data_IF_239014635388
#
_entry.id   IF_239014635388
#
_cell.length_a   1.000
_cell.length_b   1.000
_cell.length_c   1.000
_cell.angle_alpha   90.00
_cell.angle_beta   90.00
_cell.angle_gamma   90.00
#
_symmetry.space_group_name_H-M   'P 1'
#
loop_
_entity.id
_entity.type
_entity.pdbx_description
1 polymer ?
#
# COMPACT_ATOMS: atom_id res chain seq x y z
N UNK A 1 41.41 -52.38 21.36
CA UNK A 1 42.92 -51.37 20.80
C UNK A 1 42.28 -50.14 20.78
N UNK A 2 42.54 -49.43 22.05
CA UNK A 2 44.07 -48.19 21.32
C UNK A 2 43.56 -47.03 20.59
N UNK A 3 43.22 -46.04 20.58
CA UNK A 3 43.49 -45.02 21.46
C UNK A 3 43.04 -43.24 21.37
N UNK A 4 43.22 -42.89 22.36
CA UNK A 4 43.28 -40.87 22.29
C UNK A 4 44.69 -40.72 21.65
N UNK A 5 43.95 -39.35 21.00
CA UNK A 5 44.63 -38.46 22.19
C UNK A 5 43.81 -36.58 22.39
N UNK A 6 43.43 -35.83 23.08
CA UNK A 6 43.11 -34.32 23.10
C UNK A 6 44.45 -33.62 22.12
N UNK A 7 44.17 -32.58 22.17
CA UNK A 7 43.99 -31.39 23.08
C UNK A 7 42.75 -29.87 22.05
N UNK A 8 42.68 -29.07 23.33
CA UNK A 8 42.31 -27.61 23.41
C UNK A 8 43.13 -26.81 23.06
N UNK A 9 43.38 -25.73 22.28
CA UNK A 9 43.04 -24.07 22.96
C UNK A 9 42.09 -23.19 22.49
N UNK A 10 42.09 -22.70 23.89
CA UNK A 10 40.88 -20.80 23.49
C UNK A 10 42.83 -20.03 22.93
N UNK A 11 42.37 -19.29 22.27
CA UNK A 11 43.38 -18.50 21.97
C UNK A 11 42.52 -17.05 20.90
N UNK A 12 41.98 -16.20 21.98
CA UNK A 12 42.73 -14.76 21.22
C UNK A 12 42.43 -14.21 19.61
N UNK A 13 41.35 -12.99 19.74
CA UNK A 13 41.73 -11.47 19.68
C UNK A 13 40.71 -10.43 19.17
N UNK A 14 40.55 -9.91 19.31
CA UNK A 14 41.66 -8.23 19.41
C UNK A 14 40.60 -7.59 18.19
N UNK A 15 39.63 -5.79 17.85
CA UNK A 15 40.28 -4.95 18.20
C UNK A 15 38.70 -4.14 18.22
N UNK A 16 38.91 -3.16 19.51
CA UNK A 16 38.07 -2.17 18.70
C UNK A 16 39.25 -1.59 18.53
N UNK A 17 39.45 0.00 18.27
CA UNK A 17 37.82 1.26 18.53
C UNK A 17 37.81 1.90 16.62
N UNK A 18 36.44 2.66 16.92
CA UNK A 18 36.53 3.81 16.29
C UNK A 18 35.00 4.61 16.39
N UNK A 19 35.49 5.52 17.83
CA UNK A 19 34.21 6.42 17.30
C UNK A 19 33.86 6.92 16.20
N UNK A 20 32.92 7.37 15.84
CA UNK A 20 31.76 8.06 15.11
C UNK A 20 30.48 8.32 15.23
N UNK A 21 30.50 9.78 15.48
CA UNK A 21 29.26 10.76 16.38
C UNK A 21 27.94 10.14 15.90
N UNK A 22 27.52 10.88 17.25
CA UNK A 22 25.80 10.58 16.94
C UNK A 22 25.99 11.48 16.26
N UNK A 23 25.11 10.98 15.00
CA UNK A 23 24.46 11.84 14.57
C UNK A 23 22.96 11.39 14.48
N UNK A 24 22.41 12.33 15.35
CA UNK A 24 20.46 12.15 15.39
C UNK A 24 20.15 12.52 14.36
N UNK A 25 19.85 11.90 13.43
CA UNK A 25 18.69 11.45 12.25
C UNK A 25 17.71 10.92 13.04
N UNK A 26 17.02 11.89 13.08
CA UNK A 26 15.15 12.05 13.33
C UNK A 26 15.31 10.61 12.39
N UNK A 27 14.88 9.47 13.26
CA UNK A 27 14.36 8.17 12.27
C UNK A 27 13.35 8.56 12.52
N UNK A 28 12.92 8.80 11.55
CA UNK A 28 11.44 8.94 10.70
C UNK A 28 10.65 7.29 11.01
N UNK A 29 9.67 7.49 12.01
CA UNK A 29 9.74 6.22 12.68
C UNK A 29 8.94 5.41 12.23
N UNK A 30 9.97 4.70 11.51
CA UNK A 30 9.09 3.47 10.51
C UNK A 30 8.56 2.99 10.95
N UNK A 31 6.86 2.89 11.00
CA UNK A 31 5.97 2.45 11.80
C UNK A 31 6.10 1.14 11.90
N UNK A 32 5.98 0.37 12.85
CA UNK A 32 6.36 -0.65 12.94
C UNK A 32 5.41 -1.59 12.43
N UNK A 33 6.42 -2.79 11.73
CA UNK A 33 5.69 -3.85 11.00
C UNK A 33 4.65 -4.09 11.26
N UNK A 34 3.65 -4.22 11.28
CA UNK A 34 2.11 -4.68 11.74
C UNK A 34 2.19 -6.44 12.19
N UNK A 35 1.71 -6.36 12.66
CA UNK A 35 2.55 -8.08 13.35
C UNK A 35 1.60 -9.15 12.22
N UNK A 36 2.48 -10.16 11.71
CA UNK A 36 2.38 -10.46 10.55
C UNK A 36 0.76 -12.05 10.34
N UNK A 37 0.84 -12.01 11.71
CA UNK A 37 -0.33 -13.07 11.76
C UNK A 37 -1.94 -12.56 12.13
N UNK A 38 -2.13 -11.05 11.96
CA UNK A 38 -3.48 -10.61 11.44
C UNK A 38 -3.60 -9.92 10.27
N UNK A 39 -2.57 -10.10 9.51
CA UNK A 39 -2.44 -9.03 8.33
C UNK A 39 -3.62 -9.45 7.15
N UNK A 40 -4.33 -10.41 7.38
CA UNK A 40 -4.94 -11.34 6.14
C UNK A 40 -7.10 -10.87 6.89
N UNK A 41 -6.45 -10.37 8.58
CA UNK A 41 -7.84 -10.03 9.00
C UNK A 41 -8.82 -9.14 8.39
N UNK A 42 -10.03 -9.39 7.67
CA UNK A 42 -10.87 -7.89 6.97
C UNK A 42 -10.76 -6.84 8.15
N UNK A 43 -10.88 -6.80 9.56
CA UNK A 43 -10.95 -6.12 10.27
C UNK A 43 -9.99 -5.70 10.74
N UNK A 44 -8.48 -6.20 10.73
CA UNK A 44 -7.27 -5.60 11.21
C UNK A 44 -6.82 -4.87 9.49
N UNK A 45 -6.99 -5.24 8.62
CA UNK A 45 -6.63 -4.57 7.44
C UNK A 45 -7.42 -3.37 7.48
N UNK A 46 -8.69 -3.30 7.71
CA UNK A 46 -9.47 -2.01 7.90
C UNK A 46 -9.28 -1.03 8.38
N UNK A 47 -8.84 -1.53 9.71
CA UNK A 47 -8.33 -0.49 10.92
C UNK A 47 -7.42 -0.23 11.32
N UNK A 48 -6.13 -1.04 10.58
CA UNK A 48 -4.91 -0.69 10.94
C UNK A 48 -4.30 0.87 10.40
N UNK A 49 -3.63 2.08 10.38
CA UNK A 49 -3.39 2.90 9.36
C UNK A 49 -2.19 2.28 8.45
N UNK A 50 -0.96 1.23 9.10
CA UNK A 50 -0.61 0.44 7.68
C UNK A 50 -1.03 -0.19 7.07
N UNK A 51 -1.71 -1.09 7.20
CA UNK A 51 -2.43 -1.76 6.13
C UNK A 51 -3.87 -0.97 5.34
N UNK A 52 -4.32 -0.06 5.78
CA UNK A 52 -5.05 0.93 4.80
C UNK A 52 -4.04 1.99 3.84
N UNK A 53 -2.97 2.26 4.33
CA UNK A 53 -2.12 3.14 3.93
C UNK A 53 -1.79 1.77 2.55
N UNK A 54 -1.24 0.35 2.83
CA UNK A 54 -0.58 -0.46 2.42
C UNK A 54 -1.84 -0.41 0.91
N UNK A 55 -3.01 -0.72 1.12
CA UNK A 55 -4.55 -1.00 0.42
C UNK A 55 -4.38 0.01 -0.30
N UNK A 56 -4.22 0.98 -0.01
CA UNK A 56 -4.49 2.72 -1.05
C UNK A 56 -3.41 2.64 -1.81
N UNK A 57 -2.22 2.22 -1.85
CA UNK A 57 -0.94 2.27 -2.53
C UNK A 57 -1.60 1.17 -3.44
N UNK A 58 -2.13 0.25 -3.04
CA UNK A 58 -2.43 -0.75 -4.31
C UNK A 58 -3.37 -0.63 -5.22
N UNK A 59 -4.86 0.45 -4.68
CA UNK A 59 -6.08 0.67 -5.65
C UNK A 59 -5.30 1.98 -6.52
N UNK A 60 -4.37 2.73 -5.89
CA UNK A 60 -3.68 3.99 -6.62
C UNK A 60 -2.96 3.31 -7.83
N UNK A 61 -1.90 2.51 -7.23
CA UNK A 61 -1.39 1.12 -8.71
C UNK A 61 -2.20 0.73 -10.02
N UNK A 62 -3.58 0.34 -9.20
CA UNK A 62 -4.04 -0.03 -10.14
C UNK A 62 -5.09 0.74 -11.09
N UNK A 63 -5.73 1.47 -10.78
CA UNK A 63 -6.18 3.08 -10.97
C UNK A 63 -5.17 3.63 -11.96
N UNK A 64 -4.06 3.43 -11.89
CA UNK A 64 -3.05 4.52 -12.42
C UNK A 64 -2.76 3.30 -13.58
N UNK A 65 -2.49 2.07 -13.59
CA UNK A 65 -2.96 1.33 -14.87
C UNK A 65 -4.11 1.40 -15.88
N UNK A 66 -5.03 1.26 -15.06
CA UNK A 66 -6.48 1.35 -16.30
C UNK A 66 -6.33 2.71 -16.81
N UNK A 67 -6.18 4.32 -16.05
CA UNK A 67 -5.95 5.26 -17.29
C UNK A 67 -5.22 5.55 -17.86
N UNK A 68 -3.98 4.35 -17.69
CA UNK A 68 -3.00 4.65 -18.94
C UNK A 68 -3.28 3.98 -20.01
N UNK A 69 -4.09 2.27 -19.97
CA UNK A 69 -4.72 1.72 -20.88
C UNK A 69 -5.68 2.41 -21.54
N UNK A 70 -6.81 3.36 -20.91
CA UNK A 70 -8.10 3.91 -21.66
C UNK A 70 -7.40 5.27 -22.29
N UNK A 71 -5.74 5.65 -22.33
CA UNK A 71 -5.46 7.02 -23.22
C UNK A 71 -4.58 7.83 -22.72
N UNK A 72 -4.78 7.89 -21.37
CA UNK A 72 -4.08 8.83 -20.65
C UNK A 72 -3.10 9.06 -20.70
N UNK A 73 -2.57 10.02 -20.81
CA UNK A 73 -0.70 10.16 -20.81
C UNK A 73 -0.31 10.30 -19.23
N UNK A 74 0.71 10.50 -19.31
CA UNK A 74 1.42 10.15 -18.19
C UNK A 74 0.99 11.58 -17.50
N UNK A 75 1.65 12.61 -17.46
CA UNK A 75 1.12 14.11 -17.98
C UNK A 75 -0.18 14.34 -17.08
N UNK A 76 -1.10 13.84 -17.61
CA UNK A 76 -2.17 13.76 -17.55
C UNK A 76 -2.87 12.79 -15.84
N UNK A 77 -2.15 11.64 -15.78
CA UNK A 77 -2.15 11.09 -14.44
C UNK A 77 -1.89 11.74 -13.28
N UNK A 78 -0.59 12.63 -13.24
CA UNK A 78 0.13 13.41 -12.17
C UNK A 78 -1.17 14.88 -12.32
N UNK A 79 -1.40 15.10 -13.29
CA UNK A 79 -1.76 16.57 -13.02
C UNK A 79 -3.34 16.29 -12.16
N UNK A 80 -3.70 14.82 -12.08
CA UNK A 80 -4.84 14.37 -11.11
C UNK A 80 -4.23 14.41 -10.45
N UNK A 81 -2.98 14.12 -9.31
CA UNK A 81 -2.89 13.00 -8.39
C UNK A 81 -2.72 14.03 -7.57
N UNK A 82 -2.87 13.39 -5.97
CA UNK A 82 -3.34 12.01 -6.00
C UNK A 82 -4.15 11.36 -6.50
N UNK A 83 -3.97 10.27 -6.83
CA UNK A 83 -5.62 9.57 -6.94
C UNK A 83 -6.14 8.76 -5.92
N UNK A 84 -6.27 9.07 -5.22
CA UNK A 84 -7.18 9.02 -3.75
C UNK A 84 -7.76 10.00 -3.91
N UNK A 85 -8.15 11.28 -4.86
CA UNK A 85 -9.01 12.45 -5.29
C UNK A 85 -9.99 11.34 -5.46
N UNK A 86 -10.03 10.46 -6.03
CA UNK A 86 -10.82 9.34 -6.91
C UNK A 86 -12.09 8.94 -5.86
N UNK A 87 -11.51 8.54 -4.87
CA UNK A 87 -12.00 7.77 -3.89
C UNK A 87 -13.73 8.38 -3.22
N UNK A 88 -14.51 7.05 -3.35
CA UNK A 88 -15.95 8.01 -2.89
C UNK A 88 -16.22 7.46 -1.40
N UNK A 89 -14.95 5.97 -0.51
CA UNK A 89 -15.13 5.38 0.45
C UNK A 89 -13.76 5.82 0.94
N UNK A 90 -13.40 6.21 2.72
CA UNK A 90 -12.65 5.60 3.30
C UNK A 90 -12.44 4.41 3.53
N UNK A 91 -10.94 3.96 3.81
CA UNK A 91 -10.76 2.18 3.80
C UNK A 91 -11.25 1.82 5.18
N UNK A 92 -11.84 2.45 6.09
CA UNK A 92 -12.21 1.53 7.15
C UNK A 92 -13.69 1.53 7.12
N UNK A 93 -14.42 2.82 6.05
CA UNK A 93 -15.74 2.60 5.52
C UNK A 93 -15.88 1.28 4.80
N UNK A 94 -15.45 0.72 4.56
CA UNK A 94 -15.41 -0.81 3.49
C UNK A 94 -15.05 -2.29 4.74
N UNK A 95 -14.58 -1.84 6.12
CA UNK A 95 -14.53 -2.45 6.75
C UNK A 95 -16.72 -3.63 6.59
N UNK A 96 -16.14 -5.22 6.79
CA UNK A 96 -16.76 -5.87 7.26
C UNK A 96 -17.52 -5.55 8.62
N UNK A 97 -19.17 -5.92 8.59
CA UNK A 97 -19.46 -6.36 9.90
C UNK A 97 -18.46 -7.62 11.15
N UNK A 98 -17.93 -7.16 12.12
CA UNK A 98 -17.42 -8.09 12.86
C UNK A 98 -18.39 -8.96 13.53
N UNK A 99 -19.38 -8.56 13.82
CA UNK A 99 -20.19 -9.69 14.13
C UNK A 99 -20.62 -10.85 13.34
N UNK A 100 -19.69 -10.84 11.79
CA UNK A 100 -19.96 -12.38 10.84
C UNK A 100 -19.09 -12.91 11.28
N UNK A 101 -19.57 -14.52 10.76
CA UNK A 101 -18.33 -15.33 10.72
C UNK A 101 -17.06 -14.88 9.80
N UNK A 102 -15.87 -15.47 10.05
CA UNK A 102 -14.75 -14.61 9.75
C UNK A 102 -14.78 -14.79 7.79
N UNK A 103 -15.06 -15.80 7.37
CA UNK A 103 -15.44 -16.32 5.75
C UNK A 103 -16.06 -15.07 5.06
N UNK A 104 -17.40 -14.97 5.61
CA UNK A 104 -18.01 -14.02 5.10
C UNK A 104 -17.58 -12.47 5.17
N UNK A 105 -16.72 -12.09 6.57
CA UNK A 105 -16.16 -11.16 6.35
C UNK A 105 -14.94 -10.82 5.28
N UNK A 106 -14.50 -11.82 5.37
CA UNK A 106 -13.71 -11.82 3.96
C UNK A 106 -14.18 -11.58 2.77
N UNK A 107 -15.15 -11.81 2.53
CA UNK A 107 -15.66 -11.93 1.04
C UNK A 107 -16.14 -10.85 0.79
N UNK A 108 -17.01 -10.04 1.94
CA UNK A 108 -17.87 -8.88 2.27
C UNK A 108 -16.79 -7.76 1.99
N UNK A 109 -15.73 -7.98 2.38
CA UNK A 109 -14.57 -6.77 2.73
C UNK A 109 -13.90 -6.90 1.01
N UNK A 110 -13.25 -8.10 0.45
CA UNK A 110 -12.51 -7.96 -0.81
C UNK A 110 -13.93 -7.21 -2.02
N UNK A 111 -15.50 -7.98 -1.76
CA UNK A 111 -16.32 -7.11 -2.55
C UNK A 111 -16.46 -5.65 -2.65
N UNK A 112 -16.57 -5.37 -1.16
CA UNK A 112 -16.37 -3.57 -0.80
C UNK A 112 -15.57 -3.12 -1.22
N UNK A 113 -14.02 -3.50 -1.63
CA UNK A 113 -12.85 -3.20 -2.04
C UNK A 113 -13.00 -3.12 -3.50
N UNK A 114 -13.15 -4.21 -4.36
CA UNK A 114 -13.64 -4.14 -5.61
C UNK A 114 -14.38 -3.47 -6.02
N UNK A 115 -15.97 -2.81 -5.53
CA UNK A 115 -16.65 -1.90 -5.61
C UNK A 115 -16.39 -0.51 -5.87
N UNK A 116 -15.93 -0.27 -4.62
CA UNK A 116 -14.42 1.05 -4.20
C UNK A 116 -14.05 1.90 -5.29
N UNK A 117 -12.78 0.31 -6.02
CA UNK A 117 -12.27 0.44 -7.11
C UNK A 117 -12.41 0.75 -8.29
N UNK A 118 -13.67 -0.08 -8.84
CA UNK A 118 -14.73 0.52 -9.75
C UNK A 118 -15.46 1.68 -9.83
N UNK A 119 -15.80 2.24 -8.43
CA UNK A 119 -16.18 3.55 -8.69
C UNK A 119 -14.91 4.80 -8.37
N UNK A 120 -13.93 4.72 -8.25
CA UNK A 120 -12.21 5.48 -8.53
C UNK A 120 -12.22 5.33 -10.07
N UNK A 121 -12.39 3.85 -11.06
CA UNK A 121 -12.50 3.95 -12.18
C UNK A 121 -13.31 4.61 -13.18
N UNK A 122 -14.68 4.66 -12.39
CA UNK A 122 -15.45 5.28 -13.29
C UNK A 122 -15.71 6.67 -12.89
N UNK A 123 -15.51 7.61 -11.91
CA UNK A 123 -14.77 8.85 -11.29
C UNK A 123 -13.50 9.30 -12.14
N UNK A 124 -12.84 8.33 -12.71
CA UNK A 124 -11.64 9.41 -13.11
C UNK A 124 -12.37 8.82 -14.99
N UNK A 125 -12.82 8.18 -15.34
CA UNK A 125 -13.64 7.91 -16.62
C UNK A 125 -14.45 9.66 -17.47
N UNK A 126 -15.33 9.70 -16.03
CA UNK A 126 -16.00 10.87 -15.80
C UNK A 126 -15.10 12.22 -16.41
N UNK A 127 -14.10 12.16 -15.59
CA UNK A 127 -13.13 13.52 -15.54
C UNK A 127 -12.56 13.55 -16.88
N UNK A 128 -11.96 12.36 -17.52
CA UNK A 128 -11.24 12.19 -18.95
C UNK A 128 -12.29 12.58 -20.26
N UNK A 129 -13.62 11.96 -19.62
CA UNK A 129 -14.52 12.01 -21.23
C UNK A 129 -14.60 13.95 -21.16
N UNK A 130 -14.80 14.60 -19.62
CA UNK A 130 -15.00 16.09 -19.38
C UNK A 130 -14.16 16.63 -20.33
N UNK A 131 -12.47 16.20 -20.28
CA UNK A 131 -12.04 17.00 -20.73
C UNK A 131 -11.09 16.92 -22.02
N UNK A 132 -11.89 15.68 -22.95
CA UNK A 132 -12.07 15.40 -24.34
C UNK A 132 -12.87 16.30 -24.41
N UNK A 133 -13.74 16.70 -24.38
CA UNK A 133 -15.30 17.03 -24.72
C UNK A 133 -15.15 18.48 -24.37
N UNK A 134 -14.22 18.68 -23.74
CA UNK A 134 -14.34 20.77 -23.66
C UNK A 134 -13.15 20.78 -24.61
N UNK A 135 -12.21 19.96 -24.89
CA UNK A 135 -10.71 19.95 -25.62
C UNK A 135 -12.07 20.00 -27.33
N UNK A 136 -12.65 19.31 -27.39
CA UNK A 136 -13.53 19.30 -28.91
C UNK A 136 -14.04 20.20 -29.24
N UNK A 137 -14.80 20.63 -28.14
CA UNK A 137 -15.20 22.07 -28.21
C UNK A 137 -14.80 22.98 -28.47
N UNK A 138 -13.05 23.55 -27.52
CA UNK A 138 -13.04 24.80 -28.02
C UNK A 138 -12.45 24.97 -29.35
N UNK A 139 -12.08 23.76 -30.20
CA UNK A 139 -11.79 23.59 -31.73
C UNK A 139 -13.08 23.68 -32.46
N UNK A 140 -14.31 23.64 -32.21
CA UNK A 140 -15.22 24.12 -32.69
C UNK A 140 -16.00 25.82 -33.20
N UNK A 141 -15.22 26.20 -31.76
CA UNK A 141 -15.57 27.75 -32.01
C UNK A 141 -14.68 28.73 -32.24
#
# INVERSE_FOLDING_TARGET
>A
MAQHPSPDPTSTSTKSPSTAPANALSTEKSPDPCSQIERDHPQHTSTCPNCQERMTRQFDKVLRGVMLREGWTEEQVHAVSPLRGFASKQMKDLAPDPGAPIEVQRRVYARNCVEELQARIDAAREVHQARIDATRRSRES
#
